data_IF_109781303631
#
_entry.id   IF_109781303631
#
_cell.length_a   1.000
_cell.length_b   1.000
_cell.length_c   1.000
_cell.angle_alpha   90.00
_cell.angle_beta   90.00
_cell.angle_gamma   90.00
#
_symmetry.space_group_name_H-M   'P 1'
#
loop_
_entity.id
_entity.type
_entity.pdbx_description
1 polymer ?
#
# COMPACT_ATOMS: atom_id res chain seq x y z
N UNK A 1 -2.49 33.13 0.60
CA UNK A 1 -3.46 33.38 -0.22
C UNK A 1 -4.70 32.25 0.44
N UNK A 2 -5.48 32.22 1.06
CA UNK A 2 -6.47 31.62 0.82
C UNK A 2 -6.79 30.98 -0.68
N UNK A 3 -6.22 29.36 -1.00
CA UNK A 3 -6.46 29.18 -2.13
C UNK A 3 -8.26 28.82 -2.11
N UNK A 4 -8.36 29.28 -3.41
CA UNK A 4 -10.29 28.91 -3.85
C UNK A 4 -10.56 27.50 -3.71
N UNK A 5 -11.60 27.19 -3.57
CA UNK A 5 -11.82 25.28 -3.55
C UNK A 5 -12.93 25.49 -4.09
N UNK A 6 -13.71 24.44 -4.99
CA UNK A 6 -14.83 23.93 -5.75
C UNK A 6 -15.41 22.90 -4.70
N UNK A 7 -16.51 23.31 -4.14
CA UNK A 7 -17.27 22.32 -3.13
C UNK A 7 -18.10 21.49 -4.34
N UNK A 8 -18.11 20.02 -3.97
CA UNK A 8 -19.31 19.31 -4.84
C UNK A 8 -19.65 17.91 -4.10
N UNK A 9 -20.73 19.04 -3.66
CA UNK A 9 -22.15 17.97 -2.73
C UNK A 9 -22.39 16.61 -3.34
N UNK A 10 -22.24 15.58 -3.18
CA UNK A 10 -22.70 14.53 -3.25
C UNK A 10 -24.33 14.59 -3.26
N UNK A 11 -24.73 14.07 -4.20
CA UNK A 11 -26.45 13.80 -4.17
C UNK A 11 -26.58 12.24 -4.05
N UNK A 12 -27.45 12.19 -3.15
CA UNK A 12 -27.95 10.56 -2.85
C UNK A 12 -29.24 10.05 -2.78
N UNK A 13 -29.90 8.45 -3.34
CA UNK A 13 -31.02 8.12 -3.76
C UNK A 13 -31.76 8.20 -2.49
N UNK A 14 -32.70 9.24 -2.47
CA UNK A 14 -33.46 9.12 -1.39
C UNK A 14 -34.24 7.97 -0.56
N UNK A 15 -34.79 6.83 -1.94
CA UNK A 15 -35.65 5.75 -1.72
C UNK A 15 -34.68 4.50 -1.24
N UNK A 16 -33.19 4.57 -1.71
CA UNK A 16 -32.10 4.33 -1.07
C UNK A 16 -31.66 4.66 0.10
N UNK A 17 -31.53 5.69 0.49
CA UNK A 17 -31.40 6.14 2.11
C UNK A 17 -32.36 5.30 2.77
N UNK A 18 -33.89 5.69 2.87
CA UNK A 18 -35.30 5.00 3.35
C UNK A 18 -35.28 3.75 3.51
N UNK A 19 -34.65 2.74 2.23
CA UNK A 19 -34.02 1.50 2.46
C UNK A 19 -33.76 0.64 3.56
N UNK A 20 -32.05 1.76 3.45
CA UNK A 20 -31.10 1.09 4.73
C UNK A 20 -31.60 1.99 6.01
N UNK A 21 -32.33 2.71 6.27
CA UNK A 21 -32.71 3.15 7.40
C UNK A 21 -33.67 2.13 7.77
N UNK A 22 -34.70 1.93 7.27
CA UNK A 22 -35.83 0.02 7.42
C UNK A 22 -35.14 -0.40 7.66
N UNK A 23 -34.59 -1.52 7.16
CA UNK A 23 -33.53 -2.06 7.29
C UNK A 23 -32.72 -2.46 8.00
N UNK A 24 -31.73 -1.54 8.37
CA UNK A 24 -30.26 -1.66 9.41
C UNK A 24 -30.45 -1.01 10.53
N UNK A 25 -31.56 0.10 11.04
CA UNK A 25 -32.01 1.18 11.69
C UNK A 25 -31.37 1.77 11.87
N UNK A 26 -30.10 2.17 10.89
CA UNK A 26 -29.37 3.63 10.90
C UNK A 26 -29.70 4.91 11.07
N UNK A 27 -29.22 6.01 11.04
CA UNK A 27 -29.32 7.41 11.37
C UNK A 27 -29.10 7.84 9.91
N UNK A 28 -30.30 8.54 9.68
CA UNK A 28 -30.81 9.07 8.25
C UNK A 28 -29.22 9.34 7.55
N UNK A 29 -28.07 10.32 8.30
CA UNK A 29 -26.92 10.40 7.92
C UNK A 29 -26.40 9.87 7.27
N UNK A 30 -26.02 8.64 8.15
CA UNK A 30 -25.29 6.86 7.64
C UNK A 30 -26.14 6.81 6.95
N UNK A 31 -27.26 6.28 7.14
CA UNK A 31 -27.78 5.83 5.34
C UNK A 31 -27.55 6.37 3.94
N UNK A 32 -27.32 8.19 4.51
CA UNK A 32 -26.73 8.85 2.83
C UNK A 32 -25.15 8.66 3.19
N UNK A 33 -24.56 8.53 3.66
CA UNK A 33 -23.06 8.12 3.46
C UNK A 33 -22.93 7.00 2.67
N UNK A 34 -23.56 5.99 3.72
CA UNK A 34 -23.65 4.97 2.71
C UNK A 34 -23.76 4.39 1.58
N UNK A 35 -25.24 4.97 0.97
CA UNK A 35 -25.50 5.37 -0.49
C UNK A 35 -24.47 6.08 -1.10
N UNK A 36 -23.92 6.96 -0.75
CA UNK A 36 -22.94 7.61 -1.54
C UNK A 36 -21.61 6.63 -1.77
N UNK A 37 -21.50 6.09 -0.87
CA UNK A 37 -20.27 4.56 -1.24
C UNK A 37 -20.78 3.29 -1.55
N UNK A 38 -22.02 3.47 -2.57
CA UNK A 38 -23.10 2.23 -3.04
C UNK A 38 -22.61 0.78 -2.11
N UNK A 39 -23.10 1.63 -1.37
CA UNK A 39 -22.90 0.26 0.12
C UNK A 39 -24.77 0.07 0.03
N UNK A 40 -24.87 -1.35 0.01
CA UNK A 40 -26.63 -1.67 -0.18
C UNK A 40 -26.76 -2.51 0.82
N UNK A 41 -28.00 -3.24 1.32
CA UNK A 41 -28.45 -3.25 2.36
C UNK A 41 -27.68 -4.62 3.04
N UNK A 42 -27.03 -5.82 2.25
CA UNK A 42 -26.50 -7.17 2.72
C UNK A 42 -25.10 -6.27 3.13
N UNK A 43 -24.17 -5.34 2.27
CA UNK A 43 -23.34 -5.32 2.62
C UNK A 43 -22.83 -4.31 3.68
N UNK A 44 -24.09 -3.22 3.20
CA UNK A 44 -24.82 -2.56 4.94
C UNK A 44 -24.29 -3.30 5.96
N UNK A 45 -24.83 -4.56 6.29
CA UNK A 45 -24.97 -5.85 7.80
C UNK A 45 -23.90 -5.42 8.01
N UNK A 46 -23.11 -6.06 6.76
CA UNK A 46 -21.49 -7.13 6.93
C UNK A 46 -20.65 -6.02 7.59
N UNK A 47 -21.20 -4.09 6.75
CA UNK A 47 -20.12 -3.09 7.17
C UNK A 47 -20.20 -2.77 8.51
N UNK A 48 -21.61 -2.92 9.19
CA UNK A 48 -21.68 -2.62 10.84
C UNK A 48 -21.47 -3.65 11.45
N UNK A 49 -21.79 -4.42 11.44
CA UNK A 49 -21.81 -5.82 11.98
C UNK A 49 -20.75 -7.17 11.90
N UNK A 50 -20.38 -7.12 11.14
CA UNK A 50 -19.50 -8.10 10.55
C UNK A 50 -18.40 -8.72 11.42
N UNK A 51 -18.18 -9.74 11.30
CA UNK A 51 -17.80 -10.23 12.41
C UNK A 51 -16.54 -11.69 11.38
N UNK A 52 -15.78 -12.28 12.63
CA UNK A 52 -14.63 -13.24 11.97
C UNK A 52 -15.46 -14.55 11.20
N UNK A 53 -16.91 -14.22 11.94
CA UNK A 53 -17.18 -15.75 10.85
C UNK A 53 -18.27 -15.35 9.78
N UNK A 54 -17.58 -14.32 8.91
CA UNK A 54 -18.63 -13.70 7.83
C UNK A 54 -17.19 -13.55 6.91
N UNK A 55 -15.58 -14.22 7.30
CA UNK A 55 -14.77 -14.12 6.59
C UNK A 55 -14.69 -15.43 5.28
N UNK A 56 -14.59 -14.95 3.76
CA UNK A 56 -14.88 -15.77 2.79
C UNK A 56 -13.88 -16.89 2.73
N UNK A 57 -14.60 -18.28 2.47
CA UNK A 57 -13.84 -19.43 2.01
C UNK A 57 -12.64 -18.82 1.01
N UNK A 58 -11.24 -19.55 1.85
CA UNK A 58 -9.67 -19.06 1.19
C UNK A 58 -9.86 -19.61 -0.18
N UNK A 59 -10.10 -21.19 0.25
CA UNK A 59 -10.59 -21.81 -1.09
C UNK A 59 -11.30 -21.48 -2.47
N UNK A 60 -11.79 -20.12 -2.30
CA UNK A 60 -12.91 -19.45 -3.12
C UNK A 60 -12.00 -18.64 -4.56
N UNK A 61 -10.37 -18.51 -4.17
CA UNK A 61 -9.31 -17.85 -4.82
C UNK A 61 -8.82 -18.99 -5.22
N UNK A 62 -8.86 -18.43 -6.63
CA UNK A 62 -7.73 -19.06 -7.52
C UNK A 62 -7.09 -19.75 -7.12
N UNK A 63 -6.65 -20.71 -7.95
CA UNK A 63 -4.96 -21.22 -7.42
C UNK A 63 -5.04 -22.33 -6.02
N UNK A 64 -5.27 -22.05 -5.34
CA UNK A 64 -5.72 -21.77 -3.60
C UNK A 64 -5.36 -23.16 -3.09
N UNK A 65 -6.10 -24.51 -3.86
CA UNK A 65 -5.68 -25.70 -3.75
C UNK A 65 -4.19 -26.18 -3.84
N UNK A 66 -3.90 -25.48 -5.27
CA UNK A 66 -2.15 -25.99 -5.61
C UNK A 66 -1.18 -25.30 -5.17
N UNK A 67 -1.89 -24.51 -4.52
CA UNK A 67 -0.59 -23.82 -3.51
C UNK A 67 -0.56 -24.49 -2.07
N UNK A 68 -1.61 -24.46 -1.54
CA UNK A 68 -2.14 -25.75 -0.53
C UNK A 68 -0.62 -27.03 -0.27
N UNK A 69 -1.84 -27.63 -1.69
CA UNK A 69 -0.70 -29.04 -1.87
C UNK A 69 0.77 -28.67 -1.72
N UNK A 70 0.92 -27.64 -2.84
CA UNK A 70 2.49 -27.48 -2.56
C UNK A 70 3.32 -26.90 -1.45
N UNK A 71 3.00 -26.30 -0.92
CA UNK A 71 3.53 -26.08 0.50
C UNK A 71 3.34 -27.11 1.63
N UNK A 72 2.74 -27.53 1.32
CA UNK A 72 2.44 -29.16 2.33
C UNK A 72 3.34 -30.05 2.32
N UNK A 73 3.69 -30.62 0.64
CA UNK A 73 4.68 -31.38 -0.22
C UNK A 73 6.40 -30.79 0.35
N UNK A 74 6.55 -29.79 0.27
CA UNK A 74 7.59 -29.05 0.11
C UNK A 74 8.03 -28.96 1.85
N UNK A 75 6.79 -29.04 2.87
CA UNK A 75 7.21 -28.70 4.36
C UNK A 75 7.06 -30.76 4.46
N UNK A 76 6.87 -31.50 4.01
CA UNK A 76 6.77 -32.63 4.43
C UNK A 76 7.90 -33.34 3.70
N UNK A 77 8.71 -32.68 2.74
CA UNK A 77 9.97 -33.32 2.08
C UNK A 77 11.05 -32.57 2.72
N UNK A 78 10.62 -31.70 4.15
CA UNK A 78 11.99 -30.60 4.54
C UNK A 78 12.73 -30.00 3.80
N UNK A 79 12.22 -29.37 2.70
CA UNK A 79 13.11 -28.56 1.57
C UNK A 79 12.78 -27.25 1.24
N UNK A 80 13.79 -25.95 1.49
CA UNK A 80 14.12 -25.10 1.65
C UNK A 80 12.88 -24.17 1.31
N UNK A 81 11.94 -23.15 1.95
CA UNK A 81 11.26 -22.27 1.13
C UNK A 81 11.88 -21.01 1.52
N UNK A 82 11.50 -20.16 0.27
CA UNK A 82 11.89 -18.35 0.77
C UNK A 82 10.40 -17.32 0.31
N UNK A 83 10.29 -16.80 1.12
CA UNK A 83 9.30 -16.19 1.32
C UNK A 83 9.80 -14.59 0.54
N UNK A 84 9.22 -14.17 -1.16
CA UNK A 84 10.34 -12.81 -1.48
C UNK A 84 8.93 -12.12 -1.25
N UNK A 85 9.27 -10.98 -0.65
CA UNK A 85 8.35 -9.81 -0.18
C UNK A 85 8.82 -8.70 -0.99
N UNK A 86 8.14 -7.54 -0.66
CA UNK A 86 8.12 -6.52 -1.07
C UNK A 86 8.69 -5.29 0.30
N UNK A 87 9.24 -4.24 -0.18
CA UNK A 87 9.96 -3.33 0.91
C UNK A 87 8.95 -2.39 1.67
N UNK A 88 7.44 -2.43 1.29
CA UNK A 88 6.44 -1.63 2.19
C UNK A 88 6.03 -2.27 2.79
N UNK A 89 5.49 -1.45 3.79
CA UNK A 89 4.57 -2.01 4.90
C UNK A 89 3.30 -3.05 4.87
N UNK A 90 2.98 -3.34 3.28
CA UNK A 90 1.91 -4.35 3.02
C UNK A 90 2.91 -5.52 2.92
N UNK A 91 4.29 -5.35 1.85
CA UNK A 91 5.24 -6.90 1.54
C UNK A 91 6.02 -6.90 3.56
N UNK A 92 6.40 -6.16 3.69
CA UNK A 92 6.88 -6.67 5.31
C UNK A 92 6.04 -7.29 5.82
N UNK A 93 4.59 -6.75 6.23
CA UNK A 93 3.53 -7.88 7.05
C UNK A 93 2.93 -8.93 6.39
N UNK A 94 3.30 -8.95 5.22
CA UNK A 94 2.95 -10.11 4.47
C UNK A 94 4.38 -11.17 4.69
N UNK A 95 5.21 -10.66 4.69
CA UNK A 95 6.48 -11.84 5.20
C UNK A 95 6.35 -12.11 6.17
N UNK A 96 6.20 -11.32 7.18
CA UNK A 96 6.03 -11.70 8.52
C UNK A 96 5.30 -12.60 8.58
N UNK A 97 3.87 -12.42 8.61
CA UNK A 97 2.63 -12.96 8.62
C UNK A 97 3.30 -14.60 8.19
N UNK A 98 3.54 -14.34 6.82
CA UNK A 98 3.19 -15.57 6.30
C UNK A 98 4.90 -16.79 6.90
N UNK A 99 5.96 -15.93 7.06
CA UNK A 99 7.38 -16.34 7.79
C UNK A 99 6.94 -17.20 9.18
N UNK A 100 5.68 -16.49 10.08
CA UNK A 100 6.25 -16.73 11.72
C UNK A 100 5.06 -18.12 11.31
N UNK A 101 4.11 -18.03 10.34
CA UNK A 101 2.97 -18.88 10.06
C UNK A 101 3.62 -20.37 9.20
N UNK A 102 4.60 -19.94 8.58
CA UNK A 102 5.61 -21.82 8.05
C UNK A 102 6.11 -22.03 9.30
N UNK A 103 7.15 -21.10 9.98
CA UNK A 103 7.80 -21.41 11.13
C UNK A 103 7.05 -22.69 12.52
N UNK A 104 6.08 -21.93 12.33
CA UNK A 104 4.54 -23.03 13.53
C UNK A 104 4.58 -24.27 12.82
N UNK A 105 4.38 -24.58 11.17
CA UNK A 105 3.80 -25.41 10.98
C UNK A 105 5.56 -26.52 10.70
N UNK A 106 6.60 -25.84 11.32
CA UNK A 106 8.08 -26.69 11.11
C UNK A 106 8.57 -26.53 9.89
N UNK A 107 8.25 -25.33 8.82
CA UNK A 107 8.92 -25.46 7.79
C UNK A 107 10.44 -24.99 7.95
N UNK A 108 11.41 -25.36 6.76
CA UNK A 108 12.60 -24.97 6.81
C UNK A 108 12.09 -23.53 5.48
N UNK A 109 11.99 -22.19 6.43
CA UNK A 109 11.44 -21.16 5.79
C UNK A 109 12.65 -20.19 5.86
N UNK A 110 13.06 -19.13 5.16
CA UNK A 110 13.44 -17.37 5.27
C UNK A 110 12.76 -16.91 4.21
N UNK A 111 13.74 -15.59 4.18
CA UNK A 111 12.53 -14.69 3.61
C UNK A 111 14.14 -14.05 2.53
N UNK A 112 13.42 -13.19 1.48
CA UNK A 112 14.16 -12.06 1.04
C UNK A 112 13.13 -10.56 0.66
N UNK A 113 14.03 -9.93 0.56
CA UNK A 113 13.35 -8.58 0.77
C UNK A 113 13.93 -7.74 -0.37
N UNK A 114 13.82 -7.38 -1.71
CA UNK A 114 15.02 -6.72 -2.74
C UNK A 114 15.03 -4.93 -2.04
N UNK A 115 16.22 -4.69 -2.63
CA UNK A 115 16.70 -3.31 -2.07
C UNK A 115 16.16 -2.41 -3.13
N UNK A 116 15.31 -1.35 -2.38
CA UNK A 116 14.52 -0.75 -3.62
C UNK A 116 15.65 0.21 -4.43
N UNK A 117 16.27 0.71 -3.74
CA UNK A 117 17.62 1.61 -4.63
C UNK A 117 18.46 0.80 -5.86
N UNK A 118 18.71 -0.57 -5.77
CA UNK A 118 19.61 -1.72 -6.08
C UNK A 118 18.86 -2.09 -7.35
N UNK A 119 17.90 -2.83 -6.79
CA UNK A 119 16.87 -3.76 -7.37
C UNK A 119 15.53 -3.66 -8.35
N UNK A 120 15.11 -2.43 -7.44
CA UNK A 120 13.74 -1.91 -7.81
C UNK A 120 12.89 -2.56 -7.06
N UNK A 121 11.38 -2.37 -7.91
CA UNK A 121 9.85 -3.03 -7.23
C UNK A 121 10.02 -4.13 -7.89
N UNK A 122 9.43 -5.01 -7.34
CA UNK A 122 8.99 -6.97 -8.03
C UNK A 122 10.05 -7.51 -8.06
N UNK A 123 9.48 -9.01 -8.66
CA UNK A 123 11.03 -9.61 -8.42
C UNK A 123 12.29 -8.94 -9.75
N UNK A 124 12.98 -9.45 -8.92
CA UNK A 124 14.47 -9.30 -9.52
C UNK A 124 15.58 -10.91 -10.11
N UNK A 125 15.37 -11.27 -11.19
CA UNK A 125 16.12 -12.46 -11.87
C UNK A 125 17.39 -12.62 -11.08
N UNK A 126 18.15 -11.65 -11.26
CA UNK A 126 19.41 -12.01 -10.50
C UNK A 126 19.38 -12.40 -8.97
N UNK A 127 18.36 -11.66 -8.28
CA UNK A 127 18.02 -12.55 -7.00
C UNK A 127 17.64 -13.81 -6.70
N UNK A 128 16.67 -14.34 -7.80
CA UNK A 128 15.95 -15.14 -7.89
C UNK A 128 17.07 -16.07 -8.53
N UNK A 129 18.39 -16.02 -9.14
CA UNK A 129 19.06 -16.67 -9.67
C UNK A 129 19.84 -17.48 -8.39
N UNK A 130 20.32 -16.32 -7.59
CA UNK A 130 20.72 -16.24 -6.30
C UNK A 130 20.16 -17.13 -5.52
N UNK A 131 18.66 -17.01 -5.44
CA UNK A 131 17.84 -18.44 -4.86
C UNK A 131 18.30 -19.59 -5.06
N UNK A 132 17.94 -19.90 -6.58
CA UNK A 132 18.43 -21.08 -7.02
C UNK A 132 19.85 -21.65 -6.12
N UNK A 133 20.60 -21.08 -6.78
CA UNK A 133 21.85 -21.56 -6.45
C UNK A 133 21.95 -22.01 -5.20
N UNK A 134 21.36 -21.00 -4.46
CA UNK A 134 21.77 -21.62 -2.77
C UNK A 134 20.59 -22.58 -1.96
N UNK A 135 20.16 -23.20 -3.72
CA UNK A 135 19.13 -24.83 -3.30
C UNK A 135 17.75 -24.25 -2.77
N UNK A 136 17.01 -23.30 -2.83
CA UNK A 136 15.88 -22.91 -2.27
C UNK A 136 14.89 -23.75 -3.55
N UNK A 137 13.73 -24.67 -2.85
CA UNK A 137 13.13 -25.71 -3.74
C UNK A 137 11.79 -24.84 -3.79
N UNK A 138 11.39 -23.83 -3.07
CA UNK A 138 10.05 -23.26 -3.22
C UNK A 138 10.17 -21.91 -3.17
N UNK A 139 9.99 -20.80 -3.95
CA UNK A 139 9.76 -19.45 -3.78
C UNK A 139 8.36 -19.37 -3.61
N UNK A 140 7.51 -18.35 -2.80
CA UNK A 140 6.34 -17.82 -2.20
C UNK A 140 6.72 -16.20 -2.60
N UNK A 141 5.80 -15.52 -3.30
CA UNK A 141 5.89 -13.76 -3.28
C UNK A 141 4.66 -13.82 -2.86
N UNK A 142 4.78 -12.69 -1.90
CA UNK A 142 3.95 -11.88 -1.32
C UNK A 142 4.22 -10.60 -1.48
N UNK A 143 2.77 -9.92 -1.89
CA UNK A 143 2.38 -8.11 -2.39
C UNK A 143 3.05 -8.08 -3.62
N UNK A 144 4.00 -9.19 -4.41
CA UNK A 144 4.42 -8.38 -5.36
C UNK A 144 4.43 -9.93 -6.36
N UNK A 145 4.79 -10.29 -7.70
CA UNK A 145 4.89 -10.83 -9.23
C UNK A 145 3.87 -11.07 -10.17
N UNK A 146 2.90 -10.32 -9.84
CA UNK A 146 1.80 -10.85 -10.92
C UNK A 146 1.86 -10.04 -12.62
N UNK A 147 3.06 -9.13 -12.17
CA UNK A 147 2.94 -8.43 -13.17
C UNK A 147 4.81 -9.00 -14.04
N UNK A 148 5.45 -10.15 -13.26
CA UNK A 148 6.55 -10.44 -13.52
C UNK A 148 6.75 -11.51 -14.77
N UNK A 149 5.94 -11.33 -15.55
CA UNK A 149 5.69 -12.68 -16.62
C UNK A 149 7.11 -13.68 -17.41
N UNK A 150 7.82 -12.20 -17.59
CA UNK A 150 9.00 -12.49 -18.30
C UNK A 150 10.28 -13.44 -17.17
N UNK A 151 10.05 -12.90 -15.96
CA UNK A 151 11.48 -13.08 -14.98
C UNK A 151 10.81 -14.80 -14.63
N UNK A 152 9.48 -14.88 -14.05
CA UNK A 152 8.86 -16.21 -13.74
C UNK A 152 9.09 -17.08 -14.99
N UNK A 153 8.99 -17.12 -16.56
CA UNK A 153 9.02 -17.65 -17.65
C UNK A 153 10.92 -18.11 -17.47
N UNK A 154 12.03 -17.22 -16.77
CA UNK A 154 13.29 -17.16 -17.07
C UNK A 154 13.67 -18.74 -16.16
N UNK A 155 12.88 -18.72 -15.04
CA UNK A 155 13.10 -19.74 -13.87
C UNK A 155 12.10 -20.69 -13.78
N UNK A 156 11.14 -20.61 -14.33
CA UNK A 156 9.93 -21.74 -13.83
C UNK A 156 10.29 -23.07 -14.36
N UNK A 157 11.63 -23.89 -15.05
CA UNK A 157 11.99 -25.13 -15.08
C UNK A 157 13.22 -25.37 -13.93
N UNK A 158 13.55 -24.40 -12.96
CA UNK A 158 14.72 -24.30 -12.74
C UNK A 158 14.29 -24.15 -10.87
N UNK A 159 13.13 -23.73 -10.41
CA UNK A 159 12.82 -23.33 -9.55
C UNK A 159 10.90 -23.30 -8.84
N UNK A 160 10.28 -24.23 -8.15
CA UNK A 160 8.76 -23.90 -8.06
C UNK A 160 8.62 -22.59 -7.49
N UNK A 161 7.41 -21.69 -7.92
CA UNK A 161 7.17 -20.44 -7.33
C UNK A 161 5.47 -20.70 -7.10
N UNK A 162 5.31 -19.64 -5.95
CA UNK A 162 3.45 -19.66 -5.58
C UNK A 162 3.59 -18.04 -5.80
N UNK A 163 2.73 -17.63 -6.81
CA UNK A 163 2.44 -15.58 -6.52
C UNK A 163 1.67 -15.39 -5.84
N UNK A 164 1.53 -14.55 -4.67
CA UNK A 164 0.87 -14.22 -3.85
C UNK A 164 0.58 -12.89 -3.65
N UNK A 165 -0.40 -11.90 -4.48
CA UNK A 165 -0.30 -10.67 -4.86
C UNK A 165 -1.77 -10.33 -4.79
N UNK A 166 -2.15 -8.53 -4.59
CA UNK A 166 -3.01 -7.72 -4.80
C UNK A 166 -3.53 -6.99 -6.09
N UNK A 167 -2.35 -6.46 -6.90
CA UNK A 167 -2.16 -5.74 -8.13
C UNK A 167 -3.05 -5.64 -8.79
N UNK A 168 -3.42 -5.13 -9.96
CA UNK A 168 -3.78 -5.14 -11.11
C UNK A 168 -3.04 -6.39 -11.98
N UNK A 169 -4.10 -7.35 -12.42
CA UNK A 169 -3.81 -9.00 -12.76
C UNK A 169 -3.23 -8.17 -14.56
N UNK A 170 -2.28 -8.23 -14.82
CA UNK A 170 -2.12 -7.65 -16.80
C UNK A 170 -2.59 -8.88 -17.22
N UNK A 171 -2.81 -8.40 -18.58
CA UNK A 171 -3.36 -9.93 -19.81
C UNK A 171 -2.44 -10.81 -19.49
N UNK A 172 -1.28 -10.71 -19.76
CA UNK A 172 -0.41 -12.18 -19.61
C UNK A 172 0.09 -12.44 -18.00
N UNK A 173 -0.54 -13.36 -17.67
CA UNK A 173 -0.60 -13.92 -16.25
C UNK A 173 1.04 -14.74 -16.43
N UNK A 174 1.93 -14.50 -14.93
CA UNK A 174 3.04 -15.27 -15.01
C UNK A 174 2.63 -16.63 -14.80
N UNK A 175 3.69 -17.71 -15.54
CA UNK A 175 3.63 -19.19 -15.57
C UNK A 175 3.94 -19.70 -14.06
N UNK A 176 3.76 -19.18 -12.78
CA UNK A 176 3.93 -19.99 -11.75
C UNK A 176 3.32 -21.20 -11.63
N UNK A 177 3.54 -22.37 -10.44
CA UNK A 177 3.04 -23.50 -10.12
C UNK A 177 1.42 -23.07 -9.61
N UNK A 178 1.43 -21.81 -9.21
CA UNK A 178 0.26 -21.21 -8.42
C UNK A 178 0.23 -19.77 -8.09
N UNK A 179 -1.02 -18.78 -9.22
CA UNK A 179 -1.11 -17.23 -8.81
C UNK A 179 -2.31 -17.49 -7.96
N UNK A 180 -2.23 -16.86 -7.07
CA UNK A 180 -3.25 -16.20 -6.13
C UNK A 180 -3.58 -14.48 -6.28
N UNK A 181 -4.31 -14.25 -6.78
CA UNK A 181 -4.84 -13.04 -6.81
C UNK A 181 -6.23 -12.94 -7.33
N UNK A 182 -6.86 -12.41 -6.45
CA UNK A 182 -8.27 -12.14 -6.56
C UNK A 182 -8.96 -11.32 -7.51
N UNK A 183 -8.06 -10.29 -8.42
CA UNK A 183 -8.33 -9.60 -9.54
C UNK A 183 -8.04 -10.40 -10.67
N UNK A 184 -8.00 -11.79 -11.02
CA UNK A 184 -7.72 -12.56 -12.35
C UNK A 184 -8.95 -12.04 -12.65
N UNK A 185 -8.90 -12.57 -14.24
CA UNK A 185 -10.79 -12.49 -14.60
C UNK A 185 -11.29 -13.68 -14.58
N UNK A 186 -10.93 -14.75 -14.20
CA UNK A 186 -11.24 -15.82 -14.08
C UNK A 186 -10.99 -16.11 -12.59
N UNK A 187 -11.10 -15.40 -11.57
CA UNK A 187 -10.77 -15.50 -10.44
C UNK A 187 -12.09 -14.86 -9.99
N UNK A 188 -12.91 -16.31 -9.24
CA UNK A 188 -14.31 -15.71 -8.46
C UNK A 188 -14.43 -15.30 -6.93
N UNK A 189 -13.26 -15.32 -6.60
CA UNK A 189 -13.32 -14.76 -4.80
C UNK A 189 -14.28 -13.22 -5.03
N UNK A 190 -14.74 -13.03 -4.05
CA UNK A 190 -16.24 -12.48 -4.09
C UNK A 190 -15.54 -10.79 -3.83
N UNK A 191 -14.75 -10.63 -2.71
CA UNK A 191 -13.67 -9.52 -2.25
C UNK A 191 -12.55 -9.18 -3.10
N UNK A 192 -12.98 -7.69 -3.96
CA UNK A 192 -11.84 -7.32 -4.43
C UNK A 192 -10.80 -6.35 -4.23
N UNK A 193 -10.50 -6.50 -2.82
CA UNK A 193 -9.88 -5.13 -2.03
C UNK A 193 -9.35 -5.55 -1.04
N UNK A 194 -8.54 -7.23 -0.63
CA UNK A 194 -7.95 -7.27 0.06
C UNK A 194 -6.62 -7.19 -0.65
N UNK A 195 -5.55 -6.32 0.54
CA UNK A 195 -4.38 -5.91 0.77
C UNK A 195 -3.09 -7.16 0.17
N UNK A 196 -1.94 -6.84 -0.29
CA UNK A 196 -0.77 -7.71 -0.20
C UNK A 196 -0.72 -8.98 0.95
N UNK A 197 -0.91 -8.62 2.03
CA UNK A 197 -0.93 -8.82 3.16
C UNK A 197 -2.55 -9.94 3.64
N UNK A 198 -3.60 -9.12 3.27
CA UNK A 198 -4.99 -10.32 3.30
C UNK A 198 -4.55 -11.13 2.47
N UNK A 199 -4.03 -11.54 1.32
CA UNK A 199 -4.16 -12.26 0.59
C UNK A 199 -2.86 -13.43 1.00
N UNK A 200 -1.51 -12.96 1.55
CA UNK A 200 -1.08 -14.18 2.47
C UNK A 200 -1.72 -14.69 3.16
N UNK A 201 -2.50 -13.94 4.61
CA UNK A 201 -3.41 -14.72 5.16
C UNK A 201 -4.38 -15.51 5.25
N UNK A 202 -4.78 -15.44 3.39
CA UNK A 202 -5.85 -16.12 3.01
C UNK A 202 -5.00 -17.79 2.73
N UNK A 203 -3.57 -17.75 2.14
CA UNK A 203 -3.08 -18.56 2.17
C UNK A 203 -2.39 -19.83 3.31
N UNK A 204 -2.29 -18.42 4.57
CA UNK A 204 -2.25 -19.13 5.98
C UNK A 204 -3.38 -19.93 6.52
N UNK A 205 -4.86 -19.00 6.24
CA UNK A 205 -6.07 -19.43 6.41
C UNK A 205 -6.13 -20.87 5.57
N UNK A 206 -6.39 -20.82 4.47
CA UNK A 206 -6.11 -22.16 3.84
C UNK A 206 -5.92 -23.18 4.29
N UNK A 207 -4.07 -23.13 4.58
CA UNK A 207 -2.99 -23.85 4.77
C UNK A 207 -3.68 -24.72 7.11
N UNK A 208 -4.37 -23.60 7.54
CA UNK A 208 -4.51 -24.14 8.59
C UNK A 208 -5.67 -24.98 8.64
N UNK A 209 -6.85 -24.54 8.21
CA UNK A 209 -8.42 -24.89 7.93
C UNK A 209 -7.70 -26.63 7.62
N UNK A 210 -6.82 -26.72 6.43
CA UNK A 210 -6.65 -28.19 5.86
C UNK A 210 -6.17 -29.04 6.72
N UNK A 211 -5.06 -28.40 7.60
CA UNK A 211 -4.46 -29.28 8.60
C UNK A 211 -5.51 -29.51 9.91
N UNK A 212 -6.11 -28.50 10.26
CA UNK A 212 -6.91 -28.44 11.65
C UNK A 212 -8.57 -28.25 11.64
N UNK A 213 -8.90 -27.77 10.71
CA UNK A 213 -10.02 -27.46 10.34
C UNK A 213 -10.64 -26.18 11.08
N UNK A 214 -9.60 -25.58 11.95
CA UNK A 214 -9.87 -24.15 12.36
C UNK A 214 -9.41 -22.85 11.46
N UNK A 215 -10.05 -22.07 11.78
CA UNK A 215 -9.59 -20.49 11.05
C UNK A 215 -7.96 -20.72 12.30
N UNK A 216 -7.02 -19.88 11.08
CA UNK A 216 -6.02 -19.49 11.56
C UNK A 216 -6.22 -17.82 11.61
N UNK A 217 -6.16 -16.73 12.86
CA UNK A 217 -6.48 -15.84 13.59
C UNK A 217 -5.46 -15.35 14.20
N UNK A 218 -4.05 -15.76 14.61
CA UNK A 218 -3.41 -15.50 15.21
C UNK A 218 -2.06 -14.22 15.07
N UNK A 219 -2.60 -13.95 13.38
CA UNK A 219 -1.44 -12.83 13.26
C UNK A 219 -2.38 -11.37 12.57
N UNK A 220 -3.60 -11.38 13.44
CA UNK A 220 -4.48 -10.71 12.72
C UNK A 220 -4.01 -8.70 12.87
N UNK A 221 -3.56 -8.17 14.17
CA UNK A 221 -2.87 -7.48 14.15
C UNK A 221 -2.05 -7.23 13.39
N UNK A 222 -0.98 -7.88 12.99
CA UNK A 222 0.11 -7.24 11.42
C UNK A 222 -0.69 -7.48 10.32
N UNK A 223 -2.04 -8.19 10.20
CA UNK A 223 -2.19 -7.91 8.86
C UNK A 223 -3.58 -6.60 8.96
N UNK A 224 -3.75 -6.40 10.03
CA UNK A 224 -4.49 -5.20 10.16
C UNK A 224 -3.26 -3.85 9.64
N UNK A 225 -2.31 -3.77 10.57
CA UNK A 225 -1.14 -3.04 10.29
C UNK A 225 -0.99 -2.71 8.97
N UNK A 226 -0.61 -3.70 7.92
CA UNK A 226 -0.62 -4.13 6.48
C UNK A 226 -1.34 -3.43 5.72
N UNK A 227 -2.72 -4.21 5.96
CA UNK A 227 -4.00 -3.40 5.38
C UNK A 227 -4.37 -2.27 5.52
N UNK A 228 -4.59 -1.40 6.46
CA UNK A 228 -4.69 -0.18 7.08
C UNK A 228 -3.27 0.52 6.15
N UNK A 229 -1.96 0.32 6.55
CA UNK A 229 -0.93 1.07 5.67
C UNK A 229 -0.65 1.14 3.83
N UNK A 230 -1.53 0.38 3.31
CA UNK A 230 -1.18 -0.24 1.96
C UNK A 230 -2.83 0.80 1.30
N UNK A 231 -3.40 1.46 2.28
CA UNK A 231 -4.74 2.02 1.61
C UNK A 231 -5.65 1.62 1.22
N UNK A 232 -5.57 0.46 0.91
CA UNK A 232 -7.23 -0.26 0.22
C UNK A 232 -8.32 -0.32 1.07
N UNK A 233 -9.43 -0.39 0.32
CA UNK A 233 -10.53 0.14 0.85
C UNK A 233 -11.12 -0.78 2.25
N UNK A 234 -11.79 -0.20 3.37
CA UNK A 234 -12.18 -1.02 4.37
C UNK A 234 -13.22 -1.20 3.71
N UNK A 235 -13.27 -2.11 3.66
CA UNK A 235 -14.89 -3.00 3.22
C UNK A 235 -14.73 -4.20 3.51
N UNK A 236 -16.01 -5.22 3.17
CA UNK A 236 -15.85 -6.48 2.83
C UNK A 236 -15.13 -7.04 4.01
N UNK A 237 -14.42 -8.03 3.74
CA UNK A 237 -13.41 -8.52 4.54
C UNK A 237 -12.25 -7.64 5.15
N UNK A 238 -11.73 -6.81 4.36
CA UNK A 238 -10.56 -5.71 4.81
C UNK A 238 -11.36 -5.08 6.17
N UNK A 239 -12.43 -4.38 6.07
CA UNK A 239 -13.21 -4.34 7.66
C UNK A 239 -13.03 -4.85 8.59
N UNK A 240 -13.55 -6.44 8.15
CA UNK A 240 -13.54 -7.01 8.99
C UNK A 240 -12.05 -7.75 10.17
N UNK A 241 -11.20 -8.04 8.95
CA UNK A 241 -10.28 -7.80 9.45
C UNK A 241 -9.56 -6.67 10.23
N UNK A 242 -9.75 -6.02 9.39
CA UNK A 242 -9.19 -4.39 10.36
C UNK A 242 -10.32 -4.28 11.68
N UNK A 243 -10.75 -4.55 11.80
CA UNK A 243 -11.47 -4.18 12.76
C UNK A 243 -11.20 -5.08 14.40
N UNK A 244 -11.20 -6.68 13.74
CA UNK A 244 -10.86 -7.55 14.88
C UNK A 244 -8.73 -7.39 15.19
N UNK A 245 -8.23 -7.34 14.16
CA UNK A 245 -6.97 -6.80 14.23
C UNK A 245 -6.65 -5.48 15.26
N UNK A 246 -7.81 -4.46 15.08
CA UNK A 246 -6.93 -3.41 15.93
C UNK A 246 -7.62 -4.04 17.23
N UNK A 247 -8.45 -4.60 17.52
CA UNK A 247 -9.19 -5.00 19.21
C UNK A 247 -8.02 -5.97 19.37
N UNK A 248 -7.67 -7.15 19.03
CA UNK A 248 -6.31 -7.49 19.38
C UNK A 248 -4.93 -6.85 19.34
N UNK A 249 -4.45 -5.83 18.50
CA UNK A 249 -3.32 -5.11 18.69
C UNK A 249 -4.08 -4.11 20.26
N UNK A 250 -4.77 -3.41 20.70
CA UNK A 250 -5.21 -3.20 21.78
C UNK A 250 -5.52 -3.91 23.03
N UNK A 251 -5.57 -5.22 22.78
CA UNK A 251 -5.24 -6.02 24.25
C UNK A 251 -4.37 -6.88 23.89
N UNK A 252 -3.73 -7.67 23.22
CA UNK A 252 -2.58 -8.72 23.36
C UNK A 252 -1.72 -8.61 21.27
N UNK A 253 -1.11 -6.91 21.75
CA UNK A 253 -0.50 -7.23 20.45
C UNK A 253 0.58 -7.77 20.22
N UNK A 254 1.11 -8.10 18.90
CA UNK A 254 2.88 -8.81 18.27
C UNK A 254 3.75 -8.11 19.79
N UNK A 255 4.66 -8.46 19.59
CA UNK A 255 5.75 -7.84 20.44
C UNK A 255 6.34 -6.62 19.55
N UNK A 256 6.98 -6.82 18.70
CA UNK A 256 7.43 -5.54 17.35
C UNK A 256 6.46 -4.60 17.51
N UNK A 257 4.93 -4.95 17.75
CA UNK A 257 4.21 -3.80 17.64
C UNK A 257 3.91 -3.57 18.43
N UNK A 258 3.66 -3.86 19.45
CA UNK A 258 3.81 -3.56 20.99
C UNK A 258 5.19 -2.47 21.33
N UNK A 259 6.14 -2.48 21.02
CA UNK A 259 7.29 -2.02 21.22
C UNK A 259 7.44 -0.23 20.31
N UNK A 260 7.22 -0.70 19.00
CA UNK A 260 6.61 0.34 18.00
C UNK A 260 5.81 1.07 18.39
N UNK A 261 4.46 1.12 18.97
CA UNK A 261 3.62 1.58 20.06
C UNK A 261 4.38 2.18 20.92
N UNK A 262 5.38 2.12 21.88
CA UNK A 262 5.78 2.60 22.75
C UNK A 262 6.72 3.99 22.28
N UNK A 263 7.59 3.04 21.50
CA UNK A 263 8.66 4.11 20.66
C UNK A 263 7.76 5.53 19.89
N UNK A 264 6.54 5.39 19.66
CA UNK A 264 6.17 6.48 19.29
C UNK A 264 5.13 7.07 19.94
N UNK A 265 5.39 6.90 21.59
CA UNK A 265 4.43 7.94 22.23
C UNK A 265 3.53 7.04 22.69
N UNK A 266 2.73 6.30 21.92
CA UNK A 266 0.96 5.81 21.80
C UNK A 266 0.38 4.98 23.12
N UNK A 267 1.78 4.69 23.74
CA UNK A 267 1.30 3.61 25.04
C UNK A 267 0.32 3.63 26.14
N UNK A 268 -0.39 4.91 26.43
CA UNK A 268 -1.47 5.16 27.17
C UNK A 268 -2.27 5.10 26.37
N UNK A 269 -2.73 5.44 24.64
CA UNK A 269 -3.67 5.17 23.70
C UNK A 269 -4.34 4.39 22.50
N UNK A 270 -5.32 4.47 22.74
CA UNK A 270 -6.37 3.32 22.04
C UNK A 270 -5.51 3.26 20.66
N UNK A 271 -5.06 2.48 19.95
CA UNK A 271 -4.54 1.98 18.91
C UNK A 271 -6.02 2.29 17.73
N UNK A 272 -5.86 3.24 16.83
CA UNK A 272 -6.79 3.23 15.47
C UNK A 272 -5.99 3.34 14.48
N UNK A 273 -7.26 2.90 13.37
CA UNK A 273 -6.57 3.17 12.11
C UNK A 273 -5.57 4.60 11.68
N UNK A 274 -6.13 5.28 12.22
CA UNK A 274 -5.50 7.05 11.97
C UNK A 274 -3.85 6.76 12.58
N UNK A 275 -3.77 5.93 13.67
CA UNK A 275 -2.53 5.72 14.54
C UNK A 275 -1.70 4.40 13.61
N UNK A 276 -2.30 4.10 12.79
CA UNK A 276 -1.26 2.69 11.81
C UNK A 276 -1.19 3.65 10.69
N UNK A 277 -1.88 4.66 9.83
CA UNK A 277 -1.53 5.18 8.87
C UNK A 277 -0.60 6.12 8.80
N UNK A 278 -0.97 7.17 9.90
CA UNK A 278 -0.06 8.19 10.51
C UNK A 278 1.44 8.14 10.99
N UNK A 279 1.36 7.17 11.92
CA UNK A 279 1.92 7.05 13.04
C UNK A 279 3.02 5.61 12.82
N UNK A 280 2.06 4.67 13.30
CA UNK A 280 3.00 3.51 13.01
C UNK A 280 4.16 3.07 11.19
N UNK A 281 2.83 2.86 10.37
CA UNK A 281 3.55 2.59 9.02
C UNK A 281 4.48 3.48 8.40
N UNK A 282 4.46 4.63 8.69
CA UNK A 282 5.37 5.52 8.22
C UNK A 282 6.81 4.93 9.08
N UNK A 283 7.07 4.51 10.46
CA UNK A 283 7.78 4.23 10.74
C UNK A 283 8.75 2.74 10.43
N UNK A 284 8.25 1.78 10.00
CA UNK A 284 8.25 0.86 8.94
C UNK A 284 8.65 1.03 7.72
N UNK A 285 7.95 1.78 7.16
CA UNK A 285 8.19 2.51 5.36
C UNK A 285 9.46 3.19 5.99
N UNK A 286 9.71 3.69 6.68
CA UNK A 286 11.72 4.72 6.55
C UNK A 286 12.18 3.54 6.19
N UNK A 287 12.39 2.39 6.48
CA UNK A 287 13.78 1.46 6.74
C UNK A 287 13.85 1.08 5.26
N UNK A 288 12.25 1.09 4.07
CA UNK A 288 12.61 0.38 3.14
C UNK A 288 13.00 1.87 2.09
N UNK A 289 12.90 2.78 2.65
CA UNK A 289 13.50 4.23 1.67
C UNK A 289 14.51 4.40 2.33
N UNK A 290 15.27 4.06 3.45
CA UNK A 290 16.76 5.10 4.10
C UNK A 290 17.46 4.00 4.46
N UNK A 291 17.11 2.77 4.71
CA UNK A 291 17.87 1.84 5.44
C UNK A 291 17.56 0.29 4.00
N UNK A 292 17.53 -0.51 5.49
CA UNK A 292 17.20 -2.04 4.79
C UNK A 292 15.27 -2.30 5.31
N UNK A 293 14.45 -2.63 4.92
CA UNK A 293 13.24 -2.88 4.92
C UNK A 293 13.28 -4.53 6.05
N UNK A 294 14.38 -4.96 5.96
CA UNK A 294 14.50 -6.76 6.30
C UNK A 294 14.23 -6.35 8.38
N UNK A 295 14.88 -5.10 8.23
CA UNK A 295 15.00 -4.58 10.09
C UNK A 295 13.01 -4.78 10.54
N UNK A 296 12.54 -4.04 9.45
CA UNK A 296 11.20 -3.93 10.09
C UNK A 296 10.47 -5.04 9.47
N UNK A 297 10.48 -6.43 8.90
CA UNK A 297 10.34 -7.50 9.22
C UNK A 297 10.44 -8.04 10.55
N UNK A 298 12.56 -8.46 10.76
CA UNK A 298 12.75 -8.72 12.34
C UNK A 298 12.08 -8.28 13.69
N UNK A 299 11.84 -7.10 13.43
CA UNK A 299 10.78 -6.35 14.35
C UNK A 299 9.47 -7.02 14.68
N UNK A 300 8.95 -7.68 13.47
CA UNK A 300 7.32 -8.15 13.66
C UNK A 300 7.10 -9.73 13.62
N UNK A 301 8.78 -10.54 13.65
CA UNK A 301 9.01 -11.95 13.74
C UNK A 301 9.91 -12.62 14.83
N UNK A 302 10.17 -11.31 15.65
CA UNK A 302 11.06 -11.73 16.51
C UNK A 302 10.16 -11.92 18.10
N UNK A 303 10.32 -12.53 18.77
CA UNK A 303 10.43 -13.24 20.17
C UNK A 303 10.97 -12.58 21.57
N UNK A 304 12.57 -12.13 21.08
CA UNK A 304 13.42 -11.70 22.25
C UNK A 304 13.05 -9.78 22.14
N UNK A 305 12.27 -9.72 23.50
CA UNK A 305 11.99 -8.46 24.02
C UNK A 305 13.35 -6.90 23.77
N UNK A 306 14.25 -7.72 24.21
CA UNK A 306 15.22 -6.47 24.40
C UNK A 306 15.84 -6.23 22.61
N UNK A 307 15.66 -6.86 21.90
CA UNK A 307 16.00 -7.23 20.11
C UNK A 307 14.83 -6.01 19.52
N UNK A 308 13.52 -6.67 19.89
CA UNK A 308 12.37 -5.34 19.56
C UNK A 308 12.33 -4.74 19.69
N UNK A 309 12.79 -3.88 21.30
CA UNK A 309 13.12 -2.39 22.08
C UNK A 309 14.19 -1.80 20.59
N UNK A 310 15.55 -2.21 20.93
CA UNK A 310 16.38 -2.16 19.76
C UNK A 310 15.84 -1.88 18.42
N UNK A 311 15.28 -2.46 17.74
CA UNK A 311 14.97 -2.61 15.92
C UNK A 311 13.94 -1.28 16.00
N UNK A 312 12.74 -1.46 16.80
CA UNK A 312 11.97 -0.07 17.47
C UNK A 312 12.82 0.86 17.47
N UNK A 313 13.25 1.53 18.48
CA UNK A 313 13.97 2.25 18.74
C UNK A 313 15.22 2.98 16.93
N UNK A 314 15.71 1.94 16.56
CA UNK A 314 16.29 2.14 15.19
C UNK A 314 15.34 2.60 14.08
N UNK A 315 14.09 2.05 13.72
CA UNK A 315 13.13 2.32 13.03
C UNK A 315 12.68 3.62 13.27
N UNK A 316 11.99 4.41 14.65
CA UNK A 316 12.06 5.39 14.89
C UNK A 316 12.97 6.32 14.60
N UNK A 317 14.31 6.16 15.22
CA UNK A 317 15.43 7.03 14.43
C UNK A 317 15.29 7.37 13.08
N UNK A 318 15.46 6.31 12.40
CA UNK A 318 15.14 6.37 10.56
C UNK A 318 14.08 6.86 9.90
N UNK A 319 12.81 6.95 10.52
CA UNK A 319 11.65 7.72 10.56
C UNK A 319 11.95 9.09 11.18
N UNK A 320 12.79 9.44 11.82
CA UNK A 320 13.68 11.00 12.07
C UNK A 320 13.80 11.66 11.09
N UNK A 321 15.35 10.77 10.56
CA UNK A 321 15.92 11.17 9.64
C UNK A 321 15.14 11.25 8.32
N UNK A 322 14.26 10.69 7.70
CA UNK A 322 13.39 10.78 6.81
C UNK A 322 12.54 11.69 6.44
N UNK A 323 11.98 12.07 7.82
CA UNK A 323 11.62 13.65 8.18
C UNK A 323 12.17 14.51 7.86
N UNK A 324 13.41 14.57 8.40
CA UNK A 324 14.17 15.54 8.36
C UNK A 324 14.80 15.70 6.63
N UNK A 325 15.10 14.78 6.39
CA UNK A 325 15.22 14.72 5.15
C UNK A 325 14.31 15.61 3.83
N UNK A 326 12.82 15.08 4.25
CA UNK A 326 11.82 15.62 3.44
C UNK A 326 11.89 16.89 3.71
N UNK A 327 11.57 17.56 5.00
CA UNK A 327 11.54 19.06 5.07
C UNK A 327 12.57 19.77 4.87
N UNK A 328 13.69 19.42 4.58
CA UNK A 328 14.85 19.97 3.74
C UNK A 328 14.40 19.82 2.48
N UNK A 329 14.55 19.01 1.29
CA UNK A 329 13.85 19.03 0.16
C UNK A 329 12.88 19.53 0.24
N UNK A 330 11.96 19.47 0.59
CA UNK A 330 10.33 20.69 0.68
C UNK A 330 10.79 22.18 0.70
N UNK A 331 11.59 22.38 1.50
CA UNK A 331 11.85 24.44 1.95
C UNK A 331 12.62 24.22 0.64
N UNK A 332 13.96 23.54 -0.19
CA UNK A 332 14.72 23.83 -1.15
C UNK A 332 13.29 23.83 -2.78
N UNK A 333 12.82 22.78 -2.72
CA UNK A 333 11.81 22.60 -3.47
C UNK A 333 10.96 23.88 -3.90
N UNK A 334 10.59 24.36 -2.81
CA UNK A 334 9.77 25.51 -2.88
C UNK A 334 10.21 26.96 -3.38
N UNK A 335 11.54 27.24 -2.80
CA UNK A 335 12.40 28.06 -3.52
C UNK A 335 12.50 28.06 -4.52
N UNK A 336 12.65 26.98 -5.42
CA UNK A 336 13.29 26.67 -6.47
C UNK A 336 11.93 26.91 -7.58
N UNK A 337 10.47 26.68 -6.94
CA UNK A 337 9.28 26.89 -7.35
C UNK A 337 9.05 28.26 -7.45
N UNK A 338 9.44 28.98 -6.09
CA UNK A 338 9.26 30.18 -6.78
C UNK A 338 9.89 31.58 -7.30
N UNK A 339 11.58 30.92 -7.60
CA UNK A 339 12.51 31.40 -8.65
C UNK A 339 12.10 30.87 -9.77
N UNK A 340 11.19 29.98 -10.63
CA UNK A 340 10.80 29.67 -11.38
C UNK A 340 9.91 30.63 -12.43
N UNK A 341 8.56 31.29 -11.45
CA UNK A 341 7.79 32.08 -11.72
C UNK A 341 7.00 31.77 -12.96
N UNK A 342 6.63 32.12 -13.73
CA UNK A 342 5.38 31.77 -14.84
C UNK A 342 5.65 30.27 -15.71
N UNK A 343 6.93 29.97 -15.14
CA UNK A 343 7.10 28.39 -15.63
C UNK A 343 6.75 27.74 -14.65
N UNK A 344 6.32 27.59 -13.83
CA UNK A 344 5.43 26.52 -12.88
C UNK A 344 4.20 26.94 -12.69
N UNK A 345 3.51 27.78 -13.89
CA UNK A 345 2.05 27.60 -13.74
C UNK A 345 1.09 26.65 -13.99
N UNK A 346 1.46 25.63 -15.00
CA UNK A 346 1.08 24.49 -15.35
C UNK A 346 1.60 23.44 -14.42
N UNK A 347 2.72 23.16 -14.37
CA UNK A 347 3.41 21.55 -14.16
C UNK A 347 4.44 22.49 -12.98
N UNK A 348 4.87 21.67 -11.90
CA UNK A 348 5.75 22.23 -11.16
C UNK A 348 6.93 20.87 -11.56
N UNK A 349 8.52 21.23 -11.92
CA UNK A 349 9.24 20.53 -12.05
C UNK A 349 10.33 21.12 -11.30
N UNK A 350 10.97 20.31 -10.13
CA UNK A 350 12.42 20.66 -9.55
C UNK A 350 12.98 19.67 -9.44
N UNK A 351 14.41 20.05 -9.98
CA UNK A 351 15.72 19.26 -9.66
C UNK A 351 17.00 19.45 -8.81
N UNK A 352 17.65 18.85 -7.97
CA UNK A 352 18.99 19.45 -7.37
C UNK A 352 19.26 17.96 -6.98
N UNK A 353 20.78 18.24 -7.42
CA UNK A 353 22.14 17.22 -6.80
C UNK A 353 21.52 16.58 -5.32
N UNK A 354 21.90 15.66 -4.81
CA UNK A 354 22.11 14.77 -3.50
C UNK A 354 21.23 15.13 -3.08
N UNK A 355 19.39 15.31 -3.63
CA UNK A 355 18.28 14.51 -2.95
C UNK A 355 17.80 13.35 -2.88
N UNK A 356 17.95 13.10 -1.64
CA UNK A 356 17.84 11.82 -1.58
C UNK A 356 16.05 11.07 -2.33
N UNK A 357 16.84 9.87 -3.24
CA UNK A 357 15.70 8.85 -4.29
C UNK A 357 14.49 8.61 -3.47
N UNK A 358 14.75 8.34 -2.20
CA UNK A 358 13.64 7.29 -1.64
C UNK A 358 12.61 8.15 -0.60
N UNK A 359 12.74 9.88 -0.55
CA UNK A 359 12.13 10.76 -0.61
C UNK A 359 11.63 11.76 -1.45
N UNK A 360 11.80 11.96 -2.72
CA UNK A 360 11.39 12.68 -3.67
C UNK A 360 9.99 12.61 -3.97
N UNK A 361 9.39 11.37 -3.69
CA UNK A 361 7.96 10.74 -4.07
C UNK A 361 7.36 11.41 -3.05
N UNK A 362 7.61 11.45 -1.62
CA UNK A 362 6.81 12.45 -0.64
C UNK A 362 7.07 13.57 -0.66
N UNK A 363 7.96 14.29 -1.31
CA UNK A 363 7.88 15.92 -1.17
C UNK A 363 7.23 15.58 -2.77
N UNK A 364 7.15 15.42 -3.67
CA UNK A 364 6.19 15.50 -4.58
C UNK A 364 5.01 15.88 -4.31
N UNK A 365 4.48 14.80 -3.55
CA UNK A 365 3.09 14.71 -2.93
C UNK A 365 3.04 16.02 -2.15
N UNK A 366 3.06 16.31 -1.23
CA UNK A 366 3.72 17.46 -0.60
C UNK A 366 3.31 19.00 -1.21
N UNK A 367 4.23 18.74 -2.53
CA UNK A 367 4.21 20.26 -3.54
C UNK A 367 2.73 19.90 -4.17
N UNK A 368 2.08 18.95 -4.96
CA UNK A 368 0.69 18.74 -4.88
C UNK A 368 -0.39 19.40 -4.22
N UNK A 369 -0.50 18.87 -2.86
CA UNK A 369 -1.49 19.49 -1.55
C UNK A 369 -1.00 21.14 -1.30
N UNK A 370 0.38 21.13 -1.64
CA UNK A 370 0.30 22.86 -1.41
C UNK A 370 0.16 23.50 -2.81
N UNK A 371 0.70 23.36 -4.05
CA UNK A 371 0.01 24.03 -5.03
C UNK A 371 -0.72 23.79 -5.79
N UNK A 372 -1.21 22.45 -5.59
CA UNK A 372 -2.31 22.21 -7.00
C UNK A 372 -2.10 21.94 -8.10
N UNK A 373 -0.69 21.20 -8.35
CA UNK A 373 -0.16 21.07 -9.85
C UNK A 373 0.62 20.07 -10.28
N UNK A 374 0.28 19.29 -11.35
CA UNK A 374 1.07 17.82 -11.71
C UNK A 374 3.14 18.48 -10.82
N UNK A 375 3.25 17.80 -10.28
CA UNK A 375 4.62 17.97 -9.94
C UNK A 375 5.51 16.76 -10.14
N UNK A 376 6.58 17.25 -10.81
CA UNK A 376 7.69 15.91 -10.94
C UNK A 376 8.80 16.68 -9.82
N UNK A 377 9.64 15.76 -8.82
CA UNK A 377 10.72 15.86 -7.83
C UNK A 377 11.93 15.20 -8.86
N UNK A 378 12.97 16.04 -8.87
CA UNK A 378 14.22 15.05 -9.69
C UNK A 378 15.50 15.00 -9.04
N UNK A 379 16.00 14.02 -8.19
CA UNK A 379 17.32 13.62 -7.57
C UNK A 379 18.49 13.63 -8.90
N UNK A 380 19.40 14.51 -8.59
CA UNK A 380 20.41 14.22 -9.82
C UNK A 380 21.27 13.57 -8.76
N UNK A 381 22.15 12.67 -9.68
CA UNK A 381 23.08 11.67 -9.22
C UNK A 381 24.27 11.75 -10.45
N UNK A 382 25.62 11.98 -10.71
CA UNK A 382 26.15 11.32 -11.91
C UNK A 382 25.63 12.10 -12.95
N UNK A 383 25.12 12.64 -12.89
CA UNK A 383 24.96 13.59 -14.04
C UNK A 383 23.35 12.51 -15.12
N UNK A 384 22.63 11.61 -13.95
CA UNK A 384 21.50 11.35 -14.05
C UNK A 384 20.45 11.61 -13.19
N UNK A 385 19.16 12.23 -13.57
CA UNK A 385 18.38 12.52 -13.30
C UNK A 385 17.19 11.31 -12.81
N UNK A 386 17.23 10.39 -11.57
CA UNK A 386 15.69 10.00 -10.93
C UNK A 386 15.01 11.00 -10.43
N UNK A 387 13.55 10.83 -11.67
CA UNK A 387 12.20 11.59 -11.05
C UNK A 387 11.25 10.75 -10.36
N UNK A 388 10.52 11.20 -9.55
CA UNK A 388 9.38 10.86 -8.88
C UNK A 388 8.08 11.98 -9.06
N UNK A 389 6.92 11.75 -9.52
CA UNK A 389 5.88 12.86 -10.51
C UNK A 389 4.62 12.10 -9.34
N UNK A 390 3.98 12.96 -9.18
CA UNK A 390 2.75 13.18 -8.63
C UNK A 390 1.62 13.80 -9.36
N UNK A 391 0.09 13.53 -9.66
CA UNK A 391 -1.10 14.46 -10.06
C UNK A 391 -1.60 15.11 -9.65
N UNK A 392 -2.29 15.71 -10.23
CA UNK A 392 -3.71 16.01 -9.70
C UNK A 392 -5.27 15.42 -10.03
N UNK A 393 -6.13 15.17 -9.55
CA UNK A 393 -7.49 14.79 -10.21
C UNK A 393 -7.69 15.14 -11.71
N UNK A 394 -8.08 13.87 -12.17
CA UNK A 394 -8.58 14.48 -13.61
C UNK A 394 -7.39 14.25 -14.39
N UNK A 395 -5.90 14.36 -14.17
CA UNK A 395 -4.72 15.05 -15.38
C UNK A 395 -3.99 13.63 -15.15
N UNK A 396 -3.87 13.26 -16.24
CA UNK A 396 -2.94 11.44 -16.32
C UNK A 396 -1.46 11.79 -16.80
N UNK A 397 -0.47 11.35 -15.25
CA UNK A 397 0.79 12.14 -15.72
C UNK A 397 1.46 11.14 -16.65
N UNK A 398 1.17 9.76 -16.41
CA UNK A 398 1.83 8.44 -17.49
C UNK A 398 1.61 9.07 -18.54
N UNK A 399 0.30 9.32 -19.02
CA UNK A 399 0.70 9.93 -20.73
C UNK A 399 1.14 11.47 -21.09
N UNK A 400 1.46 12.30 -19.91
CA UNK A 400 2.30 13.16 -19.90
C UNK A 400 3.75 12.84 -20.11
N UNK A 401 4.26 12.13 -19.79
CA UNK A 401 5.79 11.45 -19.45
C UNK A 401 5.89 10.64 -20.60
N UNK A 402 4.80 9.90 -21.14
CA UNK A 402 4.67 9.01 -22.58
C UNK A 402 4.85 10.01 -23.65
N UNK A 403 4.76 11.17 -23.98
CA UNK A 403 4.26 12.40 -24.50
C UNK A 403 6.04 13.24 -24.68
N UNK A 404 6.71 12.73 -23.86
CA UNK A 404 8.37 13.08 -23.53
C UNK A 404 9.06 11.84 -23.82
N UNK A 405 8.67 10.55 -24.11
CA UNK A 405 9.53 9.27 -23.91
C UNK A 405 11.14 9.49 -24.54
N UNK A 406 11.11 10.31 -25.75
CA UNK A 406 12.20 10.65 -26.25
C UNK A 406 13.22 11.50 -25.62
N UNK A 407 13.05 11.86 -24.65
CA UNK A 407 13.68 12.28 -23.55
C UNK A 407 14.10 11.78 -22.20
N UNK A 408 13.42 10.59 -21.88
CA UNK A 408 13.47 10.41 -21.25
C UNK A 408 14.47 8.86 -20.86
N UNK A 409 15.79 8.07 -20.29
CA UNK A 409 15.90 7.18 -20.30
C UNK A 409 15.12 5.82 -20.08
N UNK A 410 13.99 6.19 -18.97
CA UNK A 410 12.94 5.16 -18.54
C UNK A 410 11.83 5.66 -17.81
N UNK A 411 10.57 5.34 -18.13
CA UNK A 411 9.78 6.05 -17.31
C UNK A 411 8.42 4.69 -16.93
N UNK A 412 7.64 4.52 -16.16
CA UNK A 412 6.87 3.95 -15.65
C UNK A 412 5.95 4.70 -14.70
N UNK A 413 4.86 3.85 -14.63
CA UNK A 413 3.86 4.33 -13.17
C UNK A 413 2.22 4.18 -14.07
N UNK A 414 1.58 5.09 -13.31
CA UNK A 414 0.38 4.99 -13.38
C UNK A 414 -0.42 6.51 -13.36
N UNK A 415 -1.66 6.85 -13.43
CA UNK A 415 -1.96 8.21 -13.96
C UNK A 415 -2.16 8.94 -12.79
N UNK A 416 -1.81 8.68 -11.30
CA UNK A 416 -1.59 9.30 -10.14
C UNK A 416 -0.13 9.89 -9.92
N UNK A 417 0.73 8.89 -10.45
CA UNK A 417 2.10 8.63 -9.70
C UNK A 417 2.88 8.04 -10.77
N UNK A 418 3.96 8.44 -10.98
CA UNK A 418 4.79 7.83 -11.73
C UNK A 418 6.29 7.93 -11.43
N UNK A 419 7.27 7.27 -12.47
CA UNK A 419 8.75 7.33 -11.66
C UNK A 419 9.39 7.41 -13.54
N UNK A 420 10.36 8.24 -13.49
CA UNK A 420 11.14 8.22 -14.70
C UNK A 420 12.63 8.37 -14.00
N UNK A 421 13.84 8.25 -15.24
CA UNK A 421 14.76 8.18 -15.54
C UNK A 421 15.42 9.47 -16.49
N UNK A 422 16.17 10.34 -16.67
CA UNK A 422 16.37 11.19 -17.46
C UNK A 422 18.22 11.86 -17.33
N UNK A 423 18.73 12.33 -18.51
CA UNK A 423 20.20 12.74 -18.56
C UNK A 423 19.93 14.16 -18.16
N UNK A 424 20.61 14.13 -16.70
CA UNK A 424 20.54 15.79 -16.46
C UNK A 424 20.25 16.82 -16.94
N UNK A 425 20.90 17.39 -18.18
CA UNK A 425 21.24 18.15 -19.06
C UNK A 425 19.92 18.47 -20.21
N UNK A 426 18.83 17.51 -20.01
CA UNK A 426 17.53 17.66 -20.97
C UNK A 426 16.22 17.90 -19.83
N UNK A 427 16.71 17.95 -18.52
CA UNK A 427 15.50 18.37 -17.24
C UNK A 427 14.56 20.04 -17.90
N UNK A 428 15.85 20.59 -18.43
CA UNK A 428 14.78 21.91 -19.04
C UNK A 428 14.14 21.80 -20.16
N UNK A 429 14.82 21.36 -20.71
CA UNK A 429 13.94 20.54 -22.17
C UNK A 429 12.52 19.65 -21.87
N UNK A 430 12.29 19.08 -20.67
CA UNK A 430 11.53 17.98 -19.73
C UNK A 430 10.73 19.01 -19.44
N UNK A 431 10.93 20.31 -18.95
CA UNK A 431 10.24 20.89 -18.08
C UNK A 431 9.05 21.85 -19.11
N UNK A 432 9.90 22.41 -20.12
CA UNK A 432 9.40 23.08 -21.57
C UNK A 432 8.22 21.91 -22.33
N UNK A 433 8.37 20.83 -22.71
CA UNK A 433 7.23 20.08 -23.43
C UNK A 433 6.08 19.69 -22.08
N UNK A 434 6.67 19.48 -20.76
CA UNK A 434 5.31 18.85 -19.93
C UNK A 434 4.49 20.91 -19.46
N UNK A 435 5.13 21.87 -19.76
CA UNK A 435 4.43 22.90 -19.75
C UNK A 435 3.70 23.26 -20.72
N UNK A 436 3.74 23.32 -22.10
CA UNK A 436 3.08 22.65 -23.05
C UNK A 436 2.11 21.59 -23.01
N UNK A 437 2.72 20.84 -22.65
CA UNK A 437 1.44 19.61 -22.62
C UNK A 437 0.17 19.84 -21.68
N UNK A 438 0.63 20.23 -20.33
CA UNK A 438 -0.09 20.63 -19.36
C UNK A 438 -1.10 21.84 -19.89
N UNK A 439 -0.57 22.40 -20.76
CA UNK A 439 -0.91 24.15 -20.84
C UNK A 439 -2.21 23.64 -21.87
N UNK A 440 -1.98 22.37 -23.10
CA UNK A 440 -2.83 22.12 -24.13
C UNK A 440 -4.23 21.04 -23.33
N UNK A 441 -3.87 20.50 -22.20
CA UNK A 441 -4.84 19.06 -21.67
C UNK A 441 -5.13 19.80 -20.33
N UNK A 442 -4.69 20.47 -20.21
CA UNK A 442 -5.43 20.87 -18.29
C UNK A 442 -6.05 22.34 -17.94
N UNK A 443 -7.54 21.92 -17.72
CA UNK A 443 -8.06 23.37 -17.89
C UNK A 443 -8.20 24.49 -16.63
N UNK A 444 -8.26 26.24 -16.51
CA UNK A 444 -7.82 26.63 -15.77
C UNK A 444 -8.71 25.94 -14.51
N UNK A 445 -9.80 25.20 -14.62
CA UNK A 445 -10.95 24.51 -13.29
C UNK A 445 -10.35 23.66 -12.65
N UNK A 446 -9.11 22.41 -13.83
CA UNK A 446 -8.75 21.58 -12.84
C UNK A 446 -7.76 22.38 -11.76
N UNK A 447 -7.12 23.14 -12.28
CA UNK A 447 -6.32 23.74 -11.28
C UNK A 447 -6.81 24.08 -9.73
N UNK A 448 -8.11 24.25 -9.40
CA UNK A 448 -8.83 24.46 -8.67
C UNK A 448 -8.88 23.44 -7.58
N UNK A 449 -8.78 22.76 -6.79
CA UNK A 449 -8.98 21.88 -6.12
C UNK A 449 -10.53 21.34 -5.56
N UNK A 450 -10.71 20.43 -5.65
CA UNK A 450 -12.27 19.82 -5.35
C UNK A 450 -12.63 19.15 -3.61
N UNK A 451 -13.73 19.99 -3.02
CA UNK A 451 -13.65 19.88 -1.67
C UNK A 451 -15.02 18.68 -2.28
N UNK A 452 -14.78 17.65 -1.88
CA UNK A 452 -15.95 16.55 -1.56
C UNK A 452 -16.90 16.52 -0.43
N UNK A 453 -18.27 17.12 -0.36
CA UNK A 453 -19.36 17.26 0.54
C UNK A 453 -19.76 16.17 0.54
N UNK A 454 -19.80 14.89 1.11
CA UNK A 454 -20.70 13.89 1.31
C UNK A 454 -22.06 13.77 1.62
N UNK A 455 -22.30 14.77 2.67
CA UNK A 455 -23.58 15.43 2.85
C UNK A 455 -23.90 17.03 3.39
N UNK A 456 -24.89 17.23 3.48
CA UNK A 456 -25.33 18.28 4.21
C UNK A 456 -26.49 17.84 5.33
N UNK A 457 -26.08 18.66 7.13
CA UNK A 457 -26.26 18.15 7.43
C UNK A 457 -27.07 19.74 8.06
N UNK A 458 -28.10 20.03 8.42
CA UNK A 458 -28.91 20.67 8.95
C UNK A 458 -28.74 21.07 10.63
N UNK A 459 -28.58 22.35 11.03
CA UNK A 459 -28.41 22.48 12.26
C UNK A 459 -29.60 22.25 13.19
N UNK A 460 -30.48 22.18 12.59
CA UNK A 460 -31.44 21.19 13.99
C UNK A 460 -31.30 19.57 13.96
N UNK A 461 -30.35 19.53 13.05
CA UNK A 461 -30.35 17.58 12.91
C UNK A 461 -28.71 17.58 13.69
N UNK A 462 -28.18 18.54 14.77
CA UNK A 462 -27.12 18.11 15.06
C UNK A 462 -27.28 17.60 16.61
N UNK A 463 -27.22 16.69 16.57
CA UNK A 463 -27.25 16.12 18.37
C UNK A 463 -25.57 15.59 18.88
N UNK A 464 -25.87 15.08 20.17
CA UNK A 464 -24.91 14.42 20.92
C UNK A 464 -24.52 13.13 20.44
N UNK A 465 -24.90 12.42 19.74
CA UNK A 465 -25.06 10.99 19.10
C UNK A 465 -24.46 11.25 17.34
N UNK A 466 -24.65 12.27 16.90
CA UNK A 466 -24.51 12.45 15.46
C UNK A 466 -22.69 13.11 15.60
N UNK A 467 -22.89 13.50 16.68
CA UNK A 467 -21.36 14.92 16.96
C UNK A 467 -20.60 13.06 17.76
N UNK A 468 -21.42 12.14 18.73
CA UNK A 468 -20.30 11.31 18.94
C UNK A 468 -19.58 10.46 17.72
N UNK A 469 -20.64 9.99 16.52
CA UNK A 469 -20.72 9.14 15.28
C UNK A 469 -19.24 10.12 14.33
N UNK A 470 -19.17 11.48 15.07
CA UNK A 470 -18.00 12.16 13.80
C UNK A 470 -16.75 12.32 14.94
N UNK A 471 -16.88 11.98 16.32
CA UNK A 471 -15.40 12.40 16.69
C UNK A 471 -15.05 11.59 17.32
N UNK A 472 -15.80 10.12 17.58
CA UNK A 472 -15.66 8.72 18.03
C UNK A 472 -14.65 8.21 17.17
N UNK A 473 -13.24 7.72 17.69
CA UNK A 473 -12.36 7.03 16.75
C UNK A 473 -13.69 5.57 16.41
N UNK A 474 -13.95 5.29 15.72
CA UNK A 474 -14.67 4.15 15.24
C UNK A 474 -13.41 2.76 14.60
#
# INVERSE_FOLDING_TARGET
MIKKKRWRISTSDKEQENILIRELGVNPIVAKLMVNRHIDVDEGRRFLQGSLSDLLDPFALKDMDVAVSLVQETIEKHKPIVIYGDYDVDGITATSVLYRFLKKLGADVTYYIPERQSEGYGLNLEALEHLIEQGTALVITVDCGISSYDIVEAVRDRIDMIITDHHTAPDMIPRAKAVINHKQKDCHYKDKNLSGVGVAFKLCQALWLTKTGEWYLDDLDIVALGTVADVVPLVGENRIIVKAGLEKMNSHPNLGIKKLVDVAGLHERTITSGHIGFTLAPRLNAAGRVTHATRAVELLVTDNADMAEAIAEELNETNRERQELERNIHELARIDVANQGHKADYVTVVAAEDWHPGVIGIVASRLVEEFYKPTLVISIHDGIGKGSCRSIDGFNIYDALKSCEDVLLQFGGHAAAAGFSIDANRIDELRDRLTAYCKAHVTAEEYIPVVAIDAELPVDDIDVDICLLYTSPS
#
